data_IF_039691682741
#
_entry.id   IF_039691682741
#
_cell.length_a   1.000
_cell.length_b   1.000
_cell.length_c   1.000
_cell.angle_alpha   90.00
_cell.angle_beta   90.00
_cell.angle_gamma   90.00
#
_symmetry.space_group_name_H-M   'P 1'
#
loop_
_entity.id
_entity.type
_entity.pdbx_description
1 polymer ?
#
# COMPACT_ATOMS: atom_id res chain seq x y z
N UNK A 1 17.42 6.94 -11.32
CA UNK A 1 16.62 8.03 -11.87
C UNK A 1 15.07 7.93 -11.25
N UNK A 2 14.92 8.44 -10.03
CA UNK A 2 13.52 8.32 -9.41
C UNK A 2 12.44 9.50 -10.48
N UNK A 3 12.17 8.74 -11.39
CA UNK A 3 10.85 9.15 -11.95
C UNK A 3 9.57 9.72 -11.30
N UNK A 4 9.01 9.76 -10.65
CA UNK A 4 7.86 9.94 -9.40
C UNK A 4 8.52 10.89 -8.63
N UNK A 5 9.68 11.15 -8.35
CA UNK A 5 9.49 12.17 -7.18
C UNK A 5 10.02 13.35 -8.36
N UNK A 6 10.93 13.38 -9.48
CA UNK A 6 11.02 14.56 -10.19
C UNK A 6 9.60 14.55 -11.57
N UNK A 7 8.44 14.20 -10.75
CA UNK A 7 6.94 14.92 -12.07
C UNK A 7 7.10 14.06 -13.46
N UNK A 8 8.18 13.36 -13.26
CA UNK A 8 7.94 12.52 -14.75
C UNK A 8 6.67 11.52 -14.85
N UNK A 9 6.47 11.32 -14.68
CA UNK A 9 5.46 9.96 -14.31
C UNK A 9 4.63 9.36 -15.40
N UNK A 10 4.08 10.73 -16.17
CA UNK A 10 3.32 11.13 -17.05
C UNK A 10 4.10 10.68 -18.42
N UNK A 11 5.45 11.10 -18.84
CA UNK A 11 6.18 10.65 -19.79
C UNK A 11 6.43 9.20 -20.00
N UNK A 12 6.81 8.41 -18.93
CA UNK A 12 6.76 7.08 -18.67
C UNK A 12 5.50 5.88 -18.38
N UNK A 13 4.78 6.68 -17.75
CA UNK A 13 3.30 5.68 -17.82
C UNK A 13 2.01 5.92 -18.43
N UNK A 14 1.99 7.29 -19.01
CA UNK A 14 1.52 7.97 -19.93
C UNK A 14 -0.04 8.53 -18.79
N UNK A 15 -0.83 8.90 -19.34
CA UNK A 15 -2.01 10.46 -18.60
C UNK A 15 -3.37 9.67 -18.68
N UNK A 16 -3.39 8.58 -18.79
CA UNK A 16 -5.13 6.93 -18.57
C UNK A 16 -5.14 7.17 -17.29
N UNK A 17 -6.50 7.71 -17.28
CA UNK A 17 -7.06 8.00 -15.91
C UNK A 17 -6.87 6.18 -15.22
N UNK A 18 -6.77 5.22 -15.63
CA UNK A 18 -6.31 4.16 -15.13
C UNK A 18 -4.97 3.80 -14.52
N UNK A 19 -4.14 4.73 -14.62
CA UNK A 19 -2.78 4.42 -14.16
C UNK A 19 -2.98 5.51 -12.98
N UNK A 20 -3.91 6.06 -12.60
CA UNK A 20 -3.65 6.88 -11.36
C UNK A 20 -4.73 6.25 -10.27
N UNK A 21 -4.21 5.45 -9.57
CA UNK A 21 -4.50 4.11 -8.80
C UNK A 21 -5.17 4.77 -7.45
N UNK A 22 -5.02 6.05 -6.91
CA UNK A 22 -5.68 6.65 -5.72
C UNK A 22 -6.72 7.01 -6.08
N UNK A 23 -6.93 7.90 -7.41
CA UNK A 23 -8.04 8.42 -8.05
C UNK A 23 -9.08 7.35 -8.21
N UNK A 24 -8.75 5.86 -8.55
CA UNK A 24 -9.55 4.96 -9.04
C UNK A 24 -10.31 4.38 -7.50
N UNK A 25 -9.52 4.28 -6.95
CA UNK A 25 -10.00 4.31 -5.62
C UNK A 25 -11.04 5.06 -5.24
N UNK A 26 -11.05 6.28 -4.99
CA UNK A 26 -12.06 6.97 -4.97
C UNK A 26 -13.12 7.10 -5.88
N UNK A 27 -12.74 6.53 -7.11
CA UNK A 27 -14.22 7.19 -8.25
C UNK A 27 -15.05 5.86 -7.96
N UNK A 28 -14.29 4.45 -7.67
CA UNK A 28 -14.70 3.06 -8.05
C UNK A 28 -14.48 1.96 -7.27
N UNK A 29 -14.82 2.01 -6.37
CA UNK A 29 -15.47 1.18 -5.27
C UNK A 29 -16.54 1.23 -4.26
N UNK A 30 -18.08 0.50 -4.54
CA UNK A 30 -18.96 0.54 -4.08
C UNK A 30 -18.86 -1.32 -3.54
N UNK A 31 -18.75 -1.61 -2.19
CA UNK A 31 -19.39 -2.95 -1.83
C UNK A 31 -20.68 -3.07 -1.31
N UNK A 32 -21.36 -3.90 -2.17
CA UNK A 32 -22.72 -4.12 -2.45
C UNK A 32 -22.56 -5.24 -0.68
N UNK A 33 -21.66 -5.33 0.06
CA UNK A 33 -22.15 -6.10 1.34
C UNK A 33 -21.20 -4.99 2.06
N UNK A 34 -21.92 -4.74 3.09
CA UNK A 34 -21.18 -3.60 4.22
C UNK A 34 -20.60 -4.13 5.37
N UNK A 35 -20.72 -5.70 5.48
CA UNK A 35 -19.54 -6.40 6.16
C UNK A 35 -18.59 -7.02 5.94
N UNK A 36 -18.00 -6.87 4.62
CA UNK A 36 -16.59 -7.56 4.20
C UNK A 36 -16.22 -6.77 3.61
N UNK A 37 -15.15 -6.27 3.99
CA UNK A 37 -13.86 -5.56 3.34
C UNK A 37 -13.70 -5.87 1.41
N UNK A 38 -13.65 -4.36 0.71
CA UNK A 38 -13.10 -4.89 -0.86
C UNK A 38 -11.66 -5.30 -1.02
N UNK A 39 -10.81 -5.38 0.33
CA UNK A 39 -9.74 -5.43 0.00
C UNK A 39 -9.14 -6.82 0.94
N UNK A 40 -8.39 -7.78 0.95
CA UNK A 40 -7.65 -8.88 1.97
C UNK A 40 -7.04 -7.43 3.07
N UNK A 41 -6.76 -8.56 4.18
CA UNK A 41 -5.83 -7.18 4.83
C UNK A 41 -4.43 -6.88 4.14
N UNK A 42 -3.79 -5.73 4.61
CA UNK A 42 -3.02 -5.13 4.08
C UNK A 42 -1.66 -4.58 4.78
N UNK A 43 -0.91 -5.13 4.30
CA UNK A 43 0.79 -5.25 5.20
C UNK A 43 1.52 -4.31 4.01
N UNK A 44 1.34 -2.80 4.64
CA UNK A 44 2.40 -2.12 3.64
C UNK A 44 3.81 -1.07 4.46
N UNK A 45 4.71 -1.18 3.89
CA UNK A 45 6.29 -1.30 4.46
C UNK A 45 6.41 0.28 3.13
N UNK A 46 6.91 1.22 3.87
CA UNK A 46 7.85 2.44 2.95
C UNK A 46 8.62 2.82 3.80
N UNK A 47 10.04 3.08 2.89
CA UNK A 47 11.10 4.23 3.62
C UNK A 47 10.73 5.50 3.86
N UNK A 48 10.75 6.23 5.12
CA UNK A 48 10.31 7.47 5.75
C UNK A 48 11.38 8.79 4.20
N UNK A 49 12.72 8.29 3.99
CA UNK A 49 13.55 8.87 3.17
C UNK A 49 13.81 7.94 1.71
N UNK A 50 12.47 7.89 1.33
CA UNK A 50 12.73 6.91 -0.21
C UNK A 50 13.11 8.21 -1.15
N UNK A 51 13.98 8.01 -1.81
CA UNK A 51 14.00 8.97 -2.42
C UNK A 51 13.72 8.38 -4.18
N UNK A 52 13.38 7.43 -4.12
CA UNK A 52 12.35 7.32 -5.67
C UNK A 52 11.28 7.38 -5.78
N UNK A 53 10.21 7.03 -4.65
CA UNK A 53 9.07 7.19 -4.33
C UNK A 53 8.59 8.00 -3.16
N UNK A 54 7.81 9.22 -3.08
CA UNK A 54 7.91 9.78 -2.01
C UNK A 54 6.53 9.16 -0.79
N UNK A 55 7.17 8.93 0.25
CA UNK A 55 6.51 8.24 0.98
C UNK A 55 5.26 8.83 1.83
N UNK A 56 4.90 10.13 1.57
CA UNK A 56 3.41 10.68 1.30
C UNK A 56 2.12 10.08 0.61
N UNK A 57 2.67 9.16 -0.96
CA UNK A 57 1.61 8.71 -1.02
C UNK A 57 1.15 7.38 -1.01
N UNK A 58 1.93 6.80 0.15
CA UNK A 58 1.59 5.21 0.85
C UNK A 58 0.85 6.30 1.85
N UNK A 59 0.58 7.21 2.16
CA UNK A 59 -0.13 7.97 3.27
C UNK A 59 -1.61 8.28 3.49
N UNK A 60 -1.12 9.12 1.70
CA UNK A 60 -2.74 9.31 1.39
C UNK A 60 -3.46 7.97 0.73
N UNK A 61 -2.70 7.46 0.41
CA UNK A 61 -3.19 5.58 0.16
C UNK A 61 -4.12 5.47 1.53
N UNK A 62 -3.60 5.04 2.70
CA UNK A 62 -4.17 5.03 3.44
C UNK A 62 -5.08 5.26 4.09
N UNK A 63 -5.18 6.54 4.26
CA UNK A 63 -6.24 7.77 4.33
C UNK A 63 -7.46 7.41 3.46
N UNK A 64 -7.64 7.49 1.94
CA UNK A 64 -8.31 6.51 0.78
C UNK A 64 -8.93 5.77 1.23
N UNK A 65 -7.92 4.29 1.56
CA UNK A 65 -8.52 3.14 1.74
C UNK A 65 -9.07 2.95 3.04
N UNK A 66 -9.28 4.17 4.23
CA UNK A 66 -9.67 3.96 5.42
C UNK A 66 -11.20 4.59 4.72
N UNK A 67 -10.98 5.42 4.20
CA UNK A 67 -12.42 6.28 3.90
C UNK A 67 -13.42 5.90 2.77
N UNK A 68 -12.74 4.76 1.61
CA UNK A 68 -13.47 4.01 0.88
C UNK A 68 -13.92 3.03 1.22
N UNK A 69 -12.90 2.65 2.14
CA UNK A 69 -13.92 0.72 2.95
C UNK A 69 -13.72 1.48 4.39
N UNK A 70 -14.05 1.78 5.44
CA UNK A 70 -13.62 1.15 6.60
C UNK A 70 -13.45 0.47 7.83
N UNK A 71 -13.42 -1.40 6.89
CA UNK A 71 -13.72 -2.04 7.25
C UNK A 71 -12.47 -3.12 6.86
N UNK A 72 -11.29 -1.96 5.98
CA UNK A 72 -9.74 -2.20 5.32
C UNK A 72 -8.95 -2.44 6.92
N UNK A 73 -8.41 -3.60 6.76
CA UNK A 73 -7.42 -3.76 7.76
C UNK A 73 -6.07 -3.56 7.60
N UNK A 74 -5.62 -2.57 7.92
CA UNK A 74 -4.00 -1.92 7.49
C UNK A 74 -2.86 -2.05 8.71
N UNK A 75 -2.04 -2.86 8.42
CA UNK A 75 -0.60 -2.63 9.31
C UNK A 75 0.13 -1.97 7.99
N UNK A 76 0.60 -1.05 9.15
CA UNK A 76 1.61 0.11 7.98
C UNK A 76 2.98 0.15 8.94
N UNK A 77 4.21 -0.24 8.02
CA UNK A 77 5.38 0.31 8.74
C UNK A 77 5.83 1.04 7.93
N UNK A 78 6.45 2.14 8.49
CA UNK A 78 7.20 3.43 8.26
C UNK A 78 8.17 3.32 8.84
N UNK A 79 9.48 3.16 8.44
CA UNK A 79 11.10 3.58 9.00
C UNK A 79 11.68 4.34 8.02
N UNK A 80 12.85 4.35 8.94
CA UNK A 80 13.66 5.19 8.57
C UNK A 80 14.74 4.32 7.15
N UNK A 81 14.83 5.33 6.24
CA UNK A 81 15.50 4.65 5.56
C UNK A 81 15.09 5.05 3.30
N UNK A 82 15.99 4.71 2.95
CA UNK A 82 15.28 4.96 1.07
C UNK A 82 14.45 3.85 0.55
N UNK A 83 14.06 3.81 -0.52
CA UNK A 83 13.78 2.90 -1.05
C UNK A 83 13.04 1.43 -0.82
N UNK A 84 14.37 1.04 -0.47
CA UNK A 84 14.72 -0.65 -0.09
C UNK A 84 14.99 -0.65 1.76
N UNK A 85 14.67 0.70 2.29
CA UNK A 85 14.87 0.64 3.66
C UNK A 85 16.28 0.47 4.33
N UNK A 86 17.24 1.00 3.36
CA UNK A 86 18.77 0.98 3.53
C UNK A 86 19.75 0.14 4.07
N UNK A 87 19.03 -0.92 4.67
CA UNK A 87 19.96 -2.01 5.66
C UNK A 87 18.92 -3.32 5.40
N UNK A 88 19.42 -4.31 5.38
CA UNK A 88 19.13 -5.69 5.45
C UNK A 88 17.88 -5.80 6.72
N UNK A 89 16.79 -5.39 6.01
CA UNK A 89 15.47 -6.63 7.10
C UNK A 89 15.73 -7.53 7.09
N UNK A 90 15.21 -8.46 7.91
CA UNK A 90 14.68 -10.11 8.26
C UNK A 90 13.42 -10.30 9.44
N UNK A 91 13.38 -11.13 8.98
CA UNK A 91 12.04 -11.84 9.93
C UNK A 91 12.53 -11.61 11.63
N UNK A 92 13.52 -11.62 12.19
CA UNK A 92 14.28 -11.25 13.13
C UNK A 92 13.69 -9.83 13.76
N UNK A 93 13.40 -8.91 12.79
CA UNK A 93 13.23 -7.47 13.27
C UNK A 93 11.55 -7.51 13.85
N UNK A 94 10.79 -7.19 14.88
CA UNK A 94 9.01 -7.53 15.28
C UNK A 94 8.35 -6.76 13.88
N UNK A 95 8.86 -5.37 13.69
CA UNK A 95 7.89 -4.86 12.59
C UNK A 95 7.50 -5.72 11.44
N UNK A 96 8.42 -6.36 10.90
CA UNK A 96 8.62 -7.35 9.72
C UNK A 96 7.97 -8.00 10.10
N UNK A 97 8.26 -9.20 11.29
CA UNK A 97 7.63 -10.45 11.49
C UNK A 97 5.94 -9.89 12.06
N UNK A 98 6.11 -8.77 12.58
CA UNK A 98 4.50 -8.51 12.80
C UNK A 98 3.34 -8.23 11.59
N UNK A 99 3.59 -7.62 10.89
CA UNK A 99 3.45 -7.62 9.16
C UNK A 99 3.27 -8.70 8.47
N UNK A 100 4.20 -9.62 8.83
CA UNK A 100 3.84 -10.76 7.89
C UNK A 100 3.18 -12.00 8.37
N UNK A 101 3.07 -12.07 9.79
CA UNK A 101 2.13 -12.68 10.56
C UNK A 101 0.39 -12.83 10.26
N UNK A 102 0.67 -10.74 10.54
CA UNK A 102 -0.58 -10.22 10.12
C UNK A 102 -1.14 -10.55 8.62
N UNK A 103 -0.77 -10.71 7.58
CA UNK A 103 -1.16 -10.90 6.33
C UNK A 103 -1.05 -12.24 5.90
N UNK A 104 0.00 -13.29 6.82
CA UNK A 104 0.36 -14.50 5.80
C UNK A 104 -1.27 -15.88 6.39
N UNK A 105 -1.90 -15.51 7.36
CA UNK A 105 -2.96 -16.38 7.64
C UNK A 105 -3.92 -16.35 6.50
N UNK A 106 -4.61 -14.97 6.45
CA UNK A 106 -5.36 -14.23 5.30
C UNK A 106 -5.15 -14.77 4.08
N UNK A 107 -4.06 -13.87 3.64
CA UNK A 107 -4.07 -14.41 1.96
C UNK A 107 -3.71 -15.57 1.58
N UNK A 108 -2.82 -16.61 2.43
CA UNK A 108 -3.08 -18.35 2.38
C UNK A 108 -4.27 -19.02 2.33
N UNK A 109 -5.01 -18.62 2.79
CA UNK A 109 -6.53 -19.28 2.87
C UNK A 109 -7.06 -19.22 1.73
N UNK A 110 -7.65 -20.37 1.37
CA UNK A 110 -8.37 -20.66 0.16
C UNK A 110 -9.65 -19.96 0.27
N UNK A 111 -10.27 -18.83 0.66
CA UNK A 111 -10.94 -17.80 1.18
C UNK A 111 -10.65 -16.30 0.44
N UNK A 112 -9.63 -16.09 -0.59
CA UNK A 112 -8.74 -15.00 -0.39
C UNK A 112 -8.62 -14.71 -1.98
N UNK A 113 -9.18 -16.05 -2.99
CA UNK A 113 -9.43 -15.78 -4.53
C UNK A 113 -11.03 -14.97 -4.25
N UNK A 114 -10.68 -13.38 -4.27
CA UNK A 114 -11.81 -12.66 -4.71
C UNK A 114 -12.82 -13.65 -6.27
#
# INVERSE_FOLDING_TARGET
MAVVHNGRFLELLGQEPELFVLERLETGFASDNVSKSLFPPLFLLHGEGDTAVPVDGTRKLVDILQRVDPNTQIHLAIHPGDHGFDFKATIQEPWLKEGLDFVTGPWLSNKSFI
#
